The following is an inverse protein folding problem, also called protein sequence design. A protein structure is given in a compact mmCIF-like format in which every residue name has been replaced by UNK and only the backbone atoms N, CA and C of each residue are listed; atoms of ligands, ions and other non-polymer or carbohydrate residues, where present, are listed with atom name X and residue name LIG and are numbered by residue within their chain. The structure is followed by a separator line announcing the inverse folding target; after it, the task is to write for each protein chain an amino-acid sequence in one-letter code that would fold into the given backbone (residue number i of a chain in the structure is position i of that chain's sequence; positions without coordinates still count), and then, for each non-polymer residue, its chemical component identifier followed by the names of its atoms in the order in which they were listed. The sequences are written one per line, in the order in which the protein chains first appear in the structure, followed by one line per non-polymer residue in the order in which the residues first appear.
data_IF_856697923958
#
_entry.id   IF_856697923958
#
_cell.length_a   1.000
_cell.length_b   1.000
_cell.length_c   1.000
_cell.angle_alpha   90.00
_cell.angle_beta   90.00
_cell.angle_gamma   90.00
#
_symmetry.space_group_name_H-M   'P 1'
#
loop_
_entity.id
_entity.type
_entity.pdbx_description
1 polymer ?
#
# COMPACT_ATOMS: atom_id res chain seq x y z
N UNK A 1 -6.04 9.52 9.77
CA UNK A 1 -7.28 8.32 9.16
C UNK A 1 -6.60 7.32 9.52
N UNK A 2 -7.67 6.11 9.71
CA UNK A 2 -7.17 4.93 9.80
C UNK A 2 -6.54 4.12 8.77
N UNK A 3 -5.69 2.92 8.80
CA UNK A 3 -4.73 2.54 7.92
C UNK A 3 -6.13 1.97 6.45
N UNK A 4 -5.40 2.00 5.45
CA UNK A 4 -6.54 1.61 3.94
C UNK A 4 -7.64 0.39 4.29
N UNK A 5 -8.75 1.09 4.01
CA UNK A 5 -9.76 -0.46 3.86
C UNK A 5 -9.43 -1.42 3.05
N UNK A 6 -9.80 -2.62 3.49
CA UNK A 6 -9.53 -3.57 2.24
C UNK A 6 -10.21 -3.28 1.24
N UNK A 7 -11.35 -3.09 1.52
CA UNK A 7 -12.73 -2.87 0.01
C UNK A 7 -12.42 -2.07 -0.69
N UNK A 8 -11.37 -1.35 -0.51
CA UNK A 8 -10.79 0.02 -1.32
C UNK A 8 -9.87 -0.36 -2.47
N UNK A 9 -8.88 -1.14 -1.41
CA UNK A 9 -7.86 -1.88 -2.17
C UNK A 9 -7.76 -2.98 -2.96
N UNK A 10 -9.05 -3.71 -3.07
CA UNK A 10 -9.68 -4.58 -3.36
C UNK A 10 -10.40 -4.26 -4.87
N UNK A 11 -11.28 -3.53 -4.70
CA UNK A 11 -11.81 -2.49 -5.83
C UNK A 11 -11.02 -1.50 -6.88
N UNK A 12 -9.79 -1.40 -6.11
CA UNK A 12 -8.88 -0.30 -7.23
C UNK A 12 -7.94 -1.28 -7.72
N UNK A 13 -7.53 -2.54 -7.06
CA UNK A 13 -7.02 -3.83 -8.04
C UNK A 13 -8.02 -4.39 -9.13
N UNK A 14 -9.27 -4.92 -8.86
CA UNK A 14 -10.14 -5.02 -9.72
C UNK A 14 -10.33 -4.70 -10.86
N UNK A 15 -10.40 -3.43 -10.31
CA UNK A 15 -11.04 -2.43 -11.38
C UNK A 15 -9.56 -2.13 -12.52
N UNK A 16 -8.47 -2.06 -12.32
CA UNK A 16 -7.18 -2.03 -12.98
C UNK A 16 -7.32 -3.27 -13.43
N UNK A 17 -7.26 -4.50 -13.02
CA UNK A 17 -7.08 -5.76 -14.16
C UNK A 17 -7.88 -5.71 -14.68
N UNK A 18 -9.24 -5.74 -14.49
CA UNK A 18 -10.57 -5.49 -15.54
C UNK A 18 -9.98 -4.27 -16.82
N UNK A 19 -9.50 -3.15 -16.32
CA UNK A 19 -8.89 -2.95 -17.62
C UNK A 19 -7.90 -2.89 -18.62
N UNK A 20 -7.29 -4.06 -18.91
CA UNK A 20 -6.66 -4.57 -19.23
C UNK A 20 -7.53 -5.49 -20.39
N UNK A 21 -8.63 -5.94 -19.87
CA UNK A 21 -9.97 -6.21 -21.42
C UNK A 21 -9.35 -7.82 -21.87
N UNK A 22 -8.79 -8.08 -21.40
CA UNK A 22 -7.78 -10.11 -21.19
C UNK A 22 -8.77 -10.49 -21.40
N UNK A 23 -8.86 -11.27 -23.24
CA UNK A 23 -9.84 -12.41 -23.53
C UNK A 23 -9.55 -13.57 -23.04
N UNK A 24 -10.32 -13.79 -23.20
CA UNK A 24 -10.22 -15.83 -22.49
C UNK A 24 -11.16 -16.54 -23.58
N UNK A 25 -10.56 -17.56 -24.23
CA UNK A 25 -9.28 -17.99 -24.34
C UNK A 25 -8.67 -17.24 -25.38
N UNK A 26 -7.13 -16.94 -25.33
CA UNK A 26 -6.11 -15.68 -25.15
C UNK A 26 -6.07 -16.63 -27.28
N UNK A 27 -5.65 -15.38 -27.88
CA UNK A 27 -5.67 -15.78 -29.16
C UNK A 27 -6.75 -16.64 -29.97
N UNK A 28 -7.99 -16.73 -29.52
CA UNK A 28 -8.85 -17.54 -30.31
C UNK A 28 -9.65 -16.94 -31.39
N UNK A 29 -9.31 -17.49 -33.01
CA UNK A 29 -10.08 -17.05 -33.75
C UNK A 29 -11.33 -18.38 -33.83
N UNK A 30 -12.36 -17.76 -33.83
CA UNK A 30 -13.64 -18.01 -34.75
C UNK A 30 -13.91 -18.68 -35.39
N UNK A 31 -13.69 -19.93 -35.94
CA UNK A 31 -14.12 -20.28 -37.27
C UNK A 31 -15.19 -20.18 -38.06
N UNK A 32 -14.58 -20.02 -39.08
CA UNK A 32 -15.67 -19.42 -39.99
C UNK A 32 -15.67 -19.90 -42.08
N UNK A 33 -16.72 -19.83 -42.61
CA UNK A 33 -16.72 -21.12 -43.68
C UNK A 33 -17.06 -22.25 -43.66
N UNK A 34 -17.20 -22.74 -44.37
CA UNK A 34 -17.67 -24.03 -44.94
C UNK A 34 -16.13 -25.05 -45.04
N UNK A 35 -15.68 -26.17 -44.68
CA UNK A 35 -16.39 -26.80 -43.95
C UNK A 35 -16.60 -25.82 -41.74
N UNK A 36 -15.33 -25.33 -41.87
CA UNK A 36 -15.30 -24.87 -40.29
C UNK A 36 -16.06 -24.44 -39.54
N UNK A 37 -16.76 -23.76 -39.87
CA UNK A 37 -18.13 -22.88 -38.83
C UNK A 37 -19.32 -24.31 -39.00
N UNK A 38 -19.56 -24.64 -39.98
CA UNK A 38 -20.46 -25.70 -39.84
C UNK A 38 -19.79 -27.38 -38.99
N UNK A 39 -18.44 -27.60 -39.05
CA UNK A 39 -17.94 -28.75 -38.16
C UNK A 39 -18.12 -27.86 -36.00
N UNK A 40 -17.78 -26.55 -36.36
CA UNK A 40 -17.72 -25.62 -35.08
C UNK A 40 -18.88 -26.10 -34.11
N UNK A 41 -19.83 -25.46 -34.91
CA UNK A 41 -21.66 -24.99 -34.35
C UNK A 41 -22.15 -26.66 -33.89
N UNK A 42 -21.97 -27.64 -34.98
CA UNK A 42 -22.49 -28.89 -34.80
C UNK A 42 -21.93 -29.61 -33.91
N UNK A 43 -20.48 -29.18 -33.15
CA UNK A 43 -19.85 -30.37 -32.23
C UNK A 43 -20.77 -29.64 -30.55
N UNK A 44 -21.37 -28.60 -30.83
CA UNK A 44 -22.14 -27.98 -29.23
C UNK A 44 -23.30 -28.59 -29.47
N UNK A 45 -24.47 -28.66 -28.41
CA UNK A 45 -25.70 -28.66 -28.08
C UNK A 45 -26.29 -27.52 -28.21
N UNK A 46 -27.66 -27.18 -28.53
CA UNK A 46 -27.93 -26.19 -28.64
C UNK A 46 -28.41 -24.94 -27.85
N UNK A 47 -27.99 -25.29 -26.59
CA UNK A 47 -27.73 -24.71 -25.50
C UNK A 47 -26.59 -24.13 -25.19
N UNK A 48 -25.79 -24.73 -25.26
CA UNK A 48 -24.16 -24.49 -25.46
C UNK A 48 -23.67 -23.48 -26.31
N UNK A 49 -24.45 -22.80 -27.52
CA UNK A 49 -23.66 -22.58 -28.44
C UNK A 49 -24.04 -20.88 -28.50
N UNK A 50 -24.48 -20.35 -26.99
CA UNK A 50 -24.95 -18.67 -26.85
C UNK A 50 -24.97 -18.80 -25.21
N UNK A 51 -24.34 -17.88 -24.45
CA UNK A 51 -24.47 -18.08 -22.72
C UNK A 51 -24.26 -16.53 -22.92
N UNK A 52 -24.80 -15.74 -21.58
CA UNK A 52 -24.92 -14.27 -21.34
C UNK A 52 -23.80 -13.74 -20.73
N UNK A 53 -22.64 -13.05 -21.31
CA UNK A 53 -21.56 -13.06 -20.26
C UNK A 53 -21.78 -11.83 -19.36
N UNK A 54 -21.30 -12.29 -18.37
CA UNK A 54 -21.30 -11.58 -16.86
C UNK A 54 -20.05 -10.23 -17.22
N UNK A 55 -20.16 -9.29 -17.04
CA UNK A 55 -19.21 -7.79 -17.34
C UNK A 55 -18.62 -7.25 -15.92
N UNK A 56 -19.31 -8.29 -14.70
CA UNK A 56 -18.72 -8.64 -13.62
C UNK A 56 -17.69 -8.68 -13.47
N UNK A 57 -16.99 -9.60 -14.06
CA UNK A 57 -16.19 -10.78 -14.47
C UNK A 57 -14.39 -9.63 -14.42
N UNK A 58 -13.60 -10.56 -13.81
CA UNK A 58 -12.05 -10.16 -14.46
C UNK A 58 -12.11 -10.33 -15.85
N UNK A 59 -12.20 -11.29 -16.43
CA UNK A 59 -11.79 -11.06 -18.13
C UNK A 59 -13.02 -11.48 -18.46
N UNK A 60 -12.56 -11.18 -20.28
CA UNK A 60 -13.71 -10.99 -21.16
C UNK A 60 -13.79 -12.29 -22.11
N UNK A 61 -14.89 -13.22 -22.28
CA UNK A 61 -14.82 -14.38 -23.12
C UNK A 61 -14.71 -13.83 -23.94
N UNK A 62 -14.31 -14.73 -25.19
CA UNK A 62 -13.68 -14.48 -26.63
C UNK A 62 -15.11 -14.50 -27.50
N UNK A 63 -16.14 -15.29 -27.23
CA UNK A 63 -17.18 -15.20 -27.87
C UNK A 63 -18.24 -15.65 -26.73
N UNK A 64 -19.39 -16.13 -27.44
CA UNK A 64 -20.90 -16.02 -26.74
C UNK A 64 -20.88 -17.52 -25.92
N UNK A 65 -19.81 -18.25 -26.68
CA UNK A 65 -19.98 -19.78 -26.62
C UNK A 65 -20.15 -20.12 -24.95
N UNK A 66 -21.08 -20.52 -24.63
CA UNK A 66 -21.08 -21.55 -23.37
C UNK A 66 -19.50 -21.64 -22.50
N UNK A 67 -18.75 -22.38 -23.92
CA UNK A 67 -17.63 -23.05 -22.52
C UNK A 67 -16.94 -21.60 -22.49
N UNK A 68 -16.72 -20.65 -23.33
CA UNK A 68 -16.28 -19.38 -23.31
C UNK A 68 -16.47 -18.68 -21.86
N UNK A 69 -17.70 -18.61 -21.73
CA UNK A 69 -18.15 -17.71 -20.72
C UNK A 69 -18.35 -18.57 -19.42
N UNK A 70 -18.25 -19.52 -19.25
CA UNK A 70 -17.79 -20.75 -18.02
C UNK A 70 -17.05 -20.57 -17.77
N UNK A 71 -15.85 -21.01 -18.60
CA UNK A 71 -14.02 -20.42 -18.61
C UNK A 71 -13.93 -19.75 -17.53
N UNK A 72 -14.01 -17.80 -18.46
CA UNK A 72 -14.39 -16.60 -17.96
C UNK A 72 -14.94 -16.51 -16.74
N UNK A 73 -15.49 -16.65 -16.22
CA UNK A 73 -16.60 -17.18 -14.66
C UNK A 73 -15.83 -18.02 -13.83
N UNK A 74 -15.05 -18.89 -14.02
CA UNK A 74 -14.18 -19.86 -12.95
C UNK A 74 -12.59 -19.08 -13.22
N UNK A 75 -12.23 -19.12 -14.00
CA UNK A 75 -11.09 -17.98 -14.12
C UNK A 75 -11.10 -16.85 -13.56
N UNK A 76 -11.79 -15.95 -13.55
CA UNK A 76 -12.01 -14.85 -12.99
C UNK A 76 -12.28 -15.17 -11.29
N UNK A 77 -12.97 -16.20 -10.91
CA UNK A 77 -12.95 -16.16 -9.65
C UNK A 77 -12.16 -16.73 -8.55
N UNK A 78 -11.12 -17.09 -9.67
CA UNK A 78 -9.88 -17.60 -9.11
C UNK A 78 -9.07 -16.56 -8.26
N UNK A 79 -9.05 -15.80 -9.73
CA UNK A 79 -8.09 -14.31 -9.95
C UNK A 79 -8.80 -13.14 -8.66
N UNK A 80 -10.30 -13.51 -8.95
CA UNK A 80 -10.35 -12.32 -7.89
C UNK A 80 -10.41 -12.66 -6.24
N UNK A 81 -10.42 -14.30 -5.85
CA UNK A 81 -10.52 -14.60 -4.61
C UNK A 81 -8.71 -14.67 -4.22
N UNK A 82 -8.27 -14.57 -5.19
CA UNK A 82 -6.29 -14.58 -4.89
C UNK A 82 -6.06 -12.96 -4.84
N UNK A 83 -7.22 -11.80 -5.72
CA UNK A 83 -6.77 -10.11 -5.74
C UNK A 83 -7.33 -9.78 -4.32
N UNK A 84 -8.46 -10.73 -3.77
CA UNK A 84 -9.05 -10.31 -2.55
C UNK A 84 -8.14 -11.02 -1.29
N UNK A 85 -7.56 -11.94 -1.30
CA UNK A 85 -7.17 -12.60 -0.15
C UNK A 85 -5.60 -11.57 0.20
N UNK A 86 -4.73 -11.29 -0.82
CA UNK A 86 -3.49 -10.87 -1.02
C UNK A 86 -3.83 -9.07 -0.61
N UNK A 87 -4.75 -8.88 -1.12
CA UNK A 87 -5.20 -6.38 -0.35
C UNK A 87 -5.99 -7.41 0.53
N UNK A 88 -6.13 -8.27 0.93
CA UNK A 88 -6.53 -8.08 2.88
C UNK A 88 -5.29 -8.16 3.27
N UNK A 89 -4.05 -9.31 3.20
CA UNK A 89 -2.78 -9.31 3.56
C UNK A 89 -2.20 -7.86 3.76
N UNK A 90 -1.87 -7.42 2.90
CA UNK A 90 -1.25 -5.68 2.66
C UNK A 90 -1.96 -4.84 3.73
N UNK A 91 -3.27 -4.82 3.91
CA UNK A 91 -4.04 -3.86 4.67
C UNK A 91 -4.17 -4.28 6.47
N UNK A 92 -4.05 -5.90 6.45
CA UNK A 92 -3.79 -6.45 7.50
C UNK A 92 -2.23 -5.99 8.35
N UNK A 93 -1.46 -5.95 7.37
CA UNK A 93 0.24 -5.72 7.59
C UNK A 93 0.09 -4.26 7.78
N UNK A 94 -0.28 -3.29 6.69
CA UNK A 94 -0.15 -2.04 7.22
C UNK A 94 -1.21 -1.66 8.21
N UNK A 95 -2.17 -2.43 8.98
CA UNK A 95 -3.00 -1.93 9.70
C UNK A 95 -2.20 -2.13 11.33
N UNK A 96 -1.44 -3.37 11.56
CA UNK A 96 -0.94 -3.55 12.61
C UNK A 96 0.50 -2.40 12.16
N UNK A 97 1.30 -2.12 10.80
CA UNK A 97 2.08 -1.40 11.18
C UNK A 97 1.43 0.07 11.49
N UNK A 98 0.74 0.60 10.94
CA UNK A 98 0.00 1.66 11.47
C UNK A 98 0.01 1.79 13.22
N UNK A 99 -0.94 0.71 14.06
CA UNK A 99 -0.87 1.00 15.10
C UNK A 99 0.68 0.82 16.24
N UNK A 100 1.54 0.63 15.64
CA UNK A 100 2.24 0.29 16.21
C UNK A 100 3.94 1.26 15.81
N UNK A 101 4.06 2.02 14.52
CA UNK A 101 4.90 3.09 13.96
C UNK A 101 4.87 3.98 14.85
N UNK A 102 5.93 4.60 15.46
CA UNK A 102 6.31 5.41 16.20
C UNK A 102 7.94 6.60 14.87
N UNK A 103 7.30 7.85 15.43
CA UNK A 103 8.60 8.76 14.89
C UNK A 103 9.13 8.87 15.90
N UNK A 104 10.59 8.84 16.48
CA UNK A 104 11.76 8.59 17.58
C UNK A 104 12.77 9.70 16.99
N UNK A 105 13.17 10.40 17.78
CA UNK A 105 15.11 11.27 18.27
C UNK A 105 14.66 11.97 16.72
N UNK A 106 13.16 13.03 17.07
CA UNK A 106 13.13 14.34 16.62
C UNK A 106 14.20 15.17 17.71
N UNK A 107 15.04 15.91 16.84
CA UNK A 107 15.84 16.95 17.83
C UNK A 107 14.93 18.44 17.46
N UNK A 108 14.89 19.03 18.50
CA UNK A 108 14.15 19.80 19.41
C UNK A 108 15.10 21.10 19.41
N UNK A 109 14.80 22.52 18.61
CA UNK A 109 15.94 23.75 19.26
C UNK A 109 14.59 24.92 19.15
N UNK A 110 14.36 25.29 19.95
CA UNK A 110 13.21 26.44 20.62
C UNK A 110 11.89 25.71 20.09
N UNK A 111 11.35 26.16 19.30
CA UNK A 111 9.94 25.87 18.62
C UNK A 111 10.29 24.98 17.70
N UNK A 112 11.12 24.85 17.25
CA UNK A 112 11.34 24.25 15.73
C UNK A 112 11.77 22.49 15.88
N UNK A 113 11.24 21.85 15.12
CA UNK A 113 11.31 20.22 15.14
C UNK A 113 11.93 19.78 14.23
N UNK A 114 12.94 19.27 14.19
CA UNK A 114 13.88 18.40 13.04
C UNK A 114 14.58 16.91 12.95
N UNK A 115 14.59 16.06 11.59
CA UNK A 115 15.61 14.78 12.08
C UNK A 115 14.40 13.94 11.66
N UNK A 116 14.67 13.27 13.19
CA UNK A 116 14.25 12.07 13.49
C UNK A 116 13.63 10.33 12.28
N UNK A 117 13.09 9.68 12.92
CA UNK A 117 12.89 8.29 12.00
C UNK A 117 11.91 7.64 12.02
N UNK A 118 11.17 7.45 11.52
CA UNK A 118 9.85 6.29 11.52
C UNK A 118 10.52 4.78 11.82
N UNK A 119 9.94 4.29 12.96
CA UNK A 119 10.26 2.96 13.44
C UNK A 119 9.22 2.62 13.24
N UNK A 120 8.98 0.87 12.64
CA UNK A 120 7.81 0.13 13.20
C UNK A 120 8.38 -1.10 12.40
N UNK A 121 7.14 -2.30 12.53
CA UNK A 121 7.10 -3.09 12.13
C UNK A 121 7.50 -4.16 11.10
N UNK A 122 8.58 -4.88 10.17
CA UNK A 122 8.96 -4.68 8.58
C UNK A 122 7.27 -5.46 8.26
N UNK A 123 6.89 -4.80 7.13
CA UNK A 123 5.60 -5.46 6.25
C UNK A 123 5.77 -6.72 5.84
N UNK A 124 6.77 -7.33 5.34
CA UNK A 124 6.80 -8.54 4.81
C UNK A 124 6.07 -9.70 5.48
N UNK A 125 7.11 -9.55 7.16
CA UNK A 125 6.06 -11.05 7.33
C UNK A 125 4.71 -11.05 7.98
N UNK A 126 4.40 -9.74 7.70
CA UNK A 126 3.27 -9.32 8.40
C UNK A 126 2.36 -9.61 7.04
N UNK A 127 2.45 -9.49 6.27
CA UNK A 127 1.92 -9.91 4.45
C UNK A 127 1.67 -11.63 4.25
N UNK A 128 3.08 -11.55 4.36
CA UNK A 128 3.16 -13.34 4.05
C UNK A 128 2.49 -14.15 5.52
N UNK A 129 2.64 -13.46 6.47
CA UNK A 129 1.09 -14.49 7.29
C UNK A 129 -0.04 -14.58 7.17
N UNK A 130 -0.68 -14.10 6.60
CA UNK A 130 -2.21 -13.85 6.39
C UNK A 130 -2.28 -13.89 4.39
N UNK A 131 -1.30 -13.78 3.92
CA UNK A 131 -1.41 -13.97 2.47
C UNK A 131 -1.70 -15.25 1.65
N UNK A 132 -2.55 -15.20 0.69
CA UNK A 132 -2.95 -16.44 0.11
C UNK A 132 -1.90 -17.48 0.13
N UNK A 133 -2.18 -18.58 -0.08
CA UNK A 133 -1.46 -19.63 0.22
C UNK A 133 -2.09 -21.56 -0.04
N UNK A 134 -3.15 -21.38 -0.50
CA UNK A 134 -3.60 -22.82 -0.44
C UNK A 134 -3.19 -23.58 -1.74
N UNK A 135 -2.17 -23.37 -2.81
CA UNK A 135 -1.28 -23.62 -3.87
C UNK A 135 -0.14 -23.18 -3.96
N UNK A 136 0.88 -23.95 -4.40
CA UNK A 136 2.23 -23.69 -4.45
C UNK A 136 2.48 -22.15 -5.51
N UNK A 137 1.41 -21.91 -6.31
CA UNK A 137 1.42 -20.58 -7.25
C UNK A 137 0.81 -19.67 -5.97
N UNK A 138 -0.43 -20.00 -5.64
CA UNK A 138 -0.77 -18.69 -4.92
C UNK A 138 0.88 -18.40 -3.77
N UNK A 139 1.32 -19.28 -2.53
CA UNK A 139 2.37 -18.83 -1.77
C UNK A 139 3.64 -18.41 -2.91
N UNK A 140 3.56 -18.90 -3.93
CA UNK A 140 4.98 -18.27 -4.56
C UNK A 140 4.81 -16.71 -5.13
N UNK A 141 3.16 -15.89 -5.54
CA UNK A 141 2.79 -15.14 -6.14
C UNK A 141 2.46 -14.10 -4.73
N UNK A 142 2.48 -14.72 -3.57
CA UNK A 142 2.37 -13.54 -2.63
C UNK A 142 3.65 -13.59 -1.32
N UNK A 143 4.41 -14.46 -1.64
CA UNK A 143 5.85 -13.83 -1.37
C UNK A 143 6.33 -13.17 -2.23
N UNK A 144 6.76 -13.32 -3.36
CA UNK A 144 7.21 -12.05 -4.51
C UNK A 144 6.28 -10.50 -3.67
N UNK A 145 4.80 -10.72 -3.77
CA UNK A 145 4.33 -9.34 -3.43
C UNK A 145 4.75 -8.79 -2.22
N UNK A 146 4.55 -9.71 -1.31
CA UNK A 146 5.23 -9.77 0.15
C UNK A 146 6.37 -8.82 0.25
N UNK A 147 7.23 -9.62 -0.36
CA UNK A 147 8.75 -9.36 -0.59
C UNK A 147 8.79 -7.62 -1.44
N UNK A 148 8.49 -7.24 -2.28
CA UNK A 148 8.37 -6.13 -2.97
C UNK A 148 8.25 -4.92 -2.05
N UNK A 149 6.34 -5.59 -1.93
CA UNK A 149 5.99 -4.31 -1.15
C UNK A 149 6.30 -4.06 0.26
N UNK A 150 6.91 -4.66 1.12
CA UNK A 150 7.79 -4.79 2.35
C UNK A 150 8.68 -3.58 2.03
N UNK A 151 9.77 -4.31 1.20
CA UNK A 151 11.02 -3.60 0.79
C UNK A 151 11.12 -2.07 0.38
N UNK A 152 9.90 -2.13 -0.42
CA UNK A 152 9.64 -0.75 -0.79
C UNK A 152 9.18 0.35 0.53
N UNK A 153 8.31 0.23 1.07
CA UNK A 153 7.85 0.74 2.32
C UNK A 153 9.15 1.17 3.47
N UNK A 154 9.71 -0.06 3.38
CA UNK A 154 10.61 0.29 4.62
C UNK A 154 11.78 0.74 3.68
N UNK A 155 12.16 0.52 2.72
CA UNK A 155 13.03 1.63 1.80
C UNK A 155 12.43 3.24 2.25
N UNK A 156 10.74 3.44 2.08
CA UNK A 156 10.15 4.89 2.07
C UNK A 156 10.07 5.09 3.89
N UNK A 157 10.04 4.62 4.93
CA UNK A 157 9.94 4.81 6.24
C UNK A 157 11.46 5.07 6.64
N UNK A 158 12.08 4.31 6.01
CA UNK A 158 14.12 4.98 6.30
C UNK A 158 14.14 6.60 5.86
N UNK A 159 13.76 7.26 5.02
CA UNK A 159 13.45 8.15 4.23
C UNK A 159 13.33 9.36 4.67
N UNK A 160 11.72 8.86 6.08
CA UNK A 160 11.11 10.02 6.30
C UNK A 160 11.76 10.89 7.59
N UNK A 161 11.56 12.16 7.56
CA UNK A 161 12.12 13.25 8.20
C UNK A 161 11.25 14.24 8.31
N UNK A 162 11.50 14.97 9.68
CA UNK A 162 10.81 16.28 10.07
C UNK A 162 11.87 17.47 9.72
N UNK A 163 10.93 18.28 8.92
CA UNK A 163 11.99 19.53 8.05
C UNK A 163 11.69 20.76 8.75
N UNK A 164 11.99 20.45 9.80
CA UNK A 164 12.40 22.33 10.33
C UNK A 164 11.04 22.57 10.82
N UNK A 165 10.21 21.78 11.25
CA UNK A 165 8.98 22.53 11.65
C UNK A 165 8.14 23.08 13.19
N UNK A 166 7.37 23.81 12.76
CA UNK A 166 7.34 24.73 14.00
C UNK A 166 6.35 24.00 15.13
N UNK A 167 6.65 23.02 15.41
CA UNK A 167 6.19 21.92 16.20
C UNK A 167 5.73 22.05 17.82
N UNK A 168 6.60 22.93 18.44
CA UNK A 168 6.51 23.33 19.81
C UNK A 168 6.67 25.16 20.05
N UNK A 169 5.72 25.74 20.00
CA UNK A 169 5.52 27.33 19.71
C UNK A 169 5.96 28.27 21.17
N UNK A 170 5.54 26.79 22.02
CA UNK A 170 5.24 27.83 23.54
C UNK A 170 7.00 27.15 24.04
N UNK A 171 8.13 26.10 23.07
CA UNK A 171 9.58 26.38 23.42
C UNK A 171 10.33 27.56 22.77
N UNK A 172 10.06 28.23 22.64
CA UNK A 172 10.89 29.73 22.18
C UNK A 172 11.13 30.33 23.43
N UNK A 173 10.08 30.70 24.36
CA UNK A 173 10.32 31.26 25.72
C UNK A 173 9.66 30.54 26.81
N UNK A 174 10.22 29.14 27.31
CA UNK A 174 9.42 28.15 28.75
C UNK A 174 9.93 28.75 29.66
N UNK A 175 8.65 29.27 30.52
CA UNK A 175 8.86 29.87 32.19
C UNK A 175 9.83 28.48 33.38
N UNK A 176 10.60 28.21 32.61
CA UNK A 176 11.53 27.24 34.44
C UNK A 176 12.42 26.59 33.53
N UNK A 177 13.74 26.07 34.48
CA UNK A 177 14.50 25.04 33.98
C UNK A 177 14.73 23.94 32.87
N UNK A 178 13.58 23.10 32.73
CA UNK A 178 13.39 22.00 31.89
C UNK A 178 11.48 22.35 31.32
N UNK A 179 11.86 22.01 30.27
CA UNK A 179 10.27 22.16 29.42
C UNK A 179 10.22 20.53 29.70
N UNK A 180 8.64 20.17 30.34
CA UNK A 180 7.96 19.05 30.37
C UNK A 180 7.54 18.70 28.72
N UNK A 181 7.36 17.06 28.79
CA UNK A 181 6.78 16.50 27.74
C UNK A 181 5.34 17.56 27.39
N UNK A 182 5.44 18.04 26.05
CA UNK A 182 4.78 18.51 25.38
C UNK A 182 4.29 17.72 23.22
N UNK A 183 3.16 17.82 23.70
CA UNK A 183 2.73 16.71 22.07
C UNK A 183 2.68 18.50 21.15
N UNK A 184 3.40 17.77 20.22
CA UNK A 184 3.98 18.42 18.77
C UNK A 184 2.41 19.34 18.27
N UNK A 185 2.08 20.24 17.78
CA UNK A 185 1.51 20.62 16.52
C UNK A 185 1.30 19.60 15.74
N UNK A 186 -0.07 18.80 15.32
CA UNK A 186 -0.12 17.83 14.58
C UNK A 186 0.03 18.49 13.27
N UNK A 187 0.67 17.32 11.82
CA UNK A 187 0.77 17.78 10.96
C UNK A 187 0.59 16.58 9.95
N UNK A 188 0.31 16.53 8.68
CA UNK A 188 0.19 15.09 7.75
C UNK A 188 1.46 14.37 7.19
N UNK A 189 1.52 13.39 7.22
CA UNK A 189 2.79 12.24 7.08
C UNK A 189 3.27 13.28 5.84
N UNK A 190 2.29 13.65 4.68
CA UNK A 190 2.54 14.19 3.48
C UNK A 190 3.49 15.50 3.88
N UNK A 191 3.28 16.14 4.97
CA UNK A 191 4.45 17.48 4.70
C UNK A 191 5.37 16.91 5.65
N UNK A 192 5.93 15.71 5.77
CA UNK A 192 7.52 15.10 6.15
C UNK A 192 8.09 15.01 4.72
N UNK A 193 9.55 15.32 5.29
CA UNK A 193 10.33 14.89 4.11
C UNK A 193 10.54 13.64 3.64
N UNK A 194 10.12 13.11 2.97
CA UNK A 194 10.22 11.64 1.99
C UNK A 194 10.20 11.31 1.11
N UNK A 195 11.19 10.43 0.80
CA UNK A 195 11.01 9.35 -0.95
C UNK A 195 10.48 8.49 -0.77
N UNK A 196 9.41 8.34 -1.96
CA UNK A 196 8.28 7.42 -2.17
C UNK A 196 8.16 6.68 -3.72
N UNK A 197 9.55 6.99 -4.02
CA UNK A 197 10.10 6.55 -5.76
C UNK A 197 9.56 4.62 -5.40
N UNK A 198 9.79 4.36 -4.68
CA UNK A 198 9.95 2.72 -4.38
C UNK A 198 8.54 2.61 -4.31
N UNK A 199 8.06 3.04 -4.02
CA UNK A 199 6.00 2.74 -3.89
C UNK A 199 5.42 3.31 -5.07
N UNK A 200 6.08 3.71 -6.55
CA UNK A 200 5.55 4.06 -7.55
C UNK A 200 4.91 2.69 -8.53
N UNK A 201 3.74 2.71 -8.98
CA UNK A 201 3.13 1.48 -9.79
C UNK A 201 4.10 0.70 -10.37
N UNK A 202 5.27 1.37 -11.17
CA UNK A 202 6.25 0.85 -12.18
C UNK A 202 7.34 0.26 -11.87
N UNK A 203 7.63 0.90 -10.57
CA UNK A 203 9.06 0.41 -9.57
C UNK A 203 8.36 -0.81 -9.18
N UNK A 204 7.08 -1.12 -8.24
CA UNK A 204 6.56 -2.01 -7.79
C UNK A 204 6.33 -2.98 -8.87
N UNK A 205 5.58 -3.10 -9.84
CA UNK A 205 5.16 -4.03 -11.03
C UNK A 205 6.88 -4.47 -11.52
N UNK A 206 7.71 -3.73 -11.85
CA UNK A 206 9.11 -3.81 -12.61
C UNK A 206 9.96 -4.80 -11.22
N UNK A 207 9.59 -4.60 -10.38
CA UNK A 207 10.77 -5.40 -9.12
C UNK A 207 9.73 -7.04 -8.73
N UNK A 208 8.43 -6.62 -8.83
CA UNK A 208 7.16 -7.82 -8.89
C UNK A 208 7.50 -8.82 -9.88
N UNK A 209 7.88 -8.31 -11.18
CA UNK A 209 8.07 -9.14 -12.72
C UNK A 209 9.24 -9.57 -12.81
N UNK A 210 10.21 -8.91 -12.22
CA UNK A 210 11.46 -9.28 -12.45
C UNK A 210 11.99 -10.60 -11.31
N UNK A 211 11.31 -10.42 -9.84
CA UNK A 211 11.46 -11.43 -8.92
C UNK A 211 10.69 -12.95 -9.57
N UNK A 212 9.41 -12.82 -10.48
CA UNK A 212 9.00 -13.82 -10.80
C UNK A 212 9.64 -14.27 -11.61
N UNK A 213 10.71 -13.86 -12.21
CA UNK A 213 11.70 -14.58 -13.37
C UNK A 213 10.98 -15.44 -14.21
N UNK A 214 9.97 -14.86 -14.31
CA UNK A 214 8.94 -16.49 -15.44
C UNK A 214 8.07 -15.43 -16.58
N UNK A 215 9.08 -15.64 -17.89
CA UNK A 215 8.24 -14.44 -19.07
C UNK A 215 6.75 -15.43 -19.50
N UNK A 216 6.77 -16.42 -19.47
CA UNK A 216 5.61 -17.22 -19.88
C UNK A 216 4.16 -17.24 -18.86
N UNK A 217 4.25 -16.81 -17.75
CA UNK A 217 3.63 -17.13 -17.09
C UNK A 217 2.44 -16.04 -16.95
N UNK A 218 1.04 -16.88 -17.26
CA UNK A 218 0.11 -15.76 -18.15
C UNK A 218 -0.75 -14.93 -16.94
N UNK A 219 -0.75 -13.93 -17.73
CA UNK A 219 -1.24 -12.84 -16.72
C UNK A 219 -0.43 -12.09 -15.76
N UNK A 220 0.48 -12.24 -15.24
CA UNK A 220 1.14 -12.16 -14.41
C UNK A 220 1.42 -10.25 -14.14
N UNK A 221 1.55 -9.77 -15.25
CA UNK A 221 2.12 -8.21 -15.40
C UNK A 221 1.16 -7.64 -14.94
N UNK A 222 -0.23 -7.88 -15.88
CA UNK A 222 -1.62 -7.28 -15.32
C UNK A 222 -1.86 -7.46 -13.78
N UNK A 223 -1.78 -8.94 -12.82
CA UNK A 223 -1.66 -9.11 -11.76
C UNK A 223 -1.21 -8.04 -10.93
N UNK A 224 0.32 -8.09 -11.34
CA UNK A 224 1.29 -7.31 -10.34
C UNK A 224 1.10 -5.85 -10.60
N UNK A 225 0.89 -5.08 -11.91
CA UNK A 225 0.01 -4.05 -12.17
C UNK A 225 -0.90 -3.54 -11.18
N UNK A 226 -2.30 -4.74 -11.22
CA UNK A 226 -2.83 -3.79 -10.25
C UNK A 226 -2.99 -4.11 -8.72
N UNK A 227 -2.00 -4.93 -8.39
CA UNK A 227 -2.00 -4.66 -7.24
C UNK A 227 -0.95 -3.14 -6.83
N UNK A 228 -0.21 -3.26 -7.53
CA UNK A 228 1.00 -2.05 -7.24
C UNK A 228 0.27 -0.89 -7.72
N UNK A 229 -0.86 -0.37 -8.31
CA UNK A 229 -1.57 0.80 -8.57
C UNK A 229 -2.37 1.13 -7.24
N UNK A 230 -3.23 -0.48 -6.99
CA UNK A 230 -4.14 -0.30 -5.52
C UNK A 230 -3.26 0.25 -4.23
N UNK A 231 -1.91 -0.45 -4.09
CA UNK A 231 -0.80 -0.06 -3.00
C UNK A 231 -0.70 1.51 -3.13
N UNK A 232 -0.01 2.04 -4.41
CA UNK A 232 0.04 3.42 -4.32
C UNK A 232 -1.10 4.44 -4.48
N UNK A 233 -2.01 4.40 -4.81
CA UNK A 233 -3.47 4.61 -4.46
C UNK A 233 -3.31 4.87 -3.10
N UNK A 234 -4.08 3.60 -2.40
CA UNK A 234 -3.88 3.49 -0.64
C UNK A 234 -2.73 4.45 -0.39
N UNK A 235 -1.38 4.43 -0.61
CA UNK A 235 -0.89 4.95 -0.15
C UNK A 235 -0.73 6.47 0.00
N UNK A 236 -0.54 7.05 -1.62
CA UNK A 236 -1.00 8.24 -1.55
C UNK A 236 -2.01 8.95 -0.55
N UNK A 237 -3.64 8.57 -0.53
CA UNK A 237 -4.37 8.86 0.10
C UNK A 237 -4.19 8.64 1.74
N UNK A 238 -3.33 7.68 2.77
CA UNK A 238 -2.79 7.80 3.61
C UNK A 238 -2.13 8.47 4.30
N UNK A 239 -1.05 9.04 3.38
CA UNK A 239 0.34 9.98 3.82
C UNK A 239 -0.37 10.91 3.85
N UNK A 240 -1.69 11.77 3.01
CA UNK A 240 -1.95 12.87 3.29
C UNK A 240 -3.22 13.10 4.22
N UNK A 241 -3.65 12.06 4.84
CA UNK A 241 -4.62 12.06 5.49
C UNK A 241 -4.60 11.21 6.90
N UNK A 242 -3.11 10.59 7.40
CA UNK A 242 -2.89 10.46 8.29
C UNK A 242 -1.77 11.77 9.54
N UNK A 243 -2.04 11.98 10.76
CA UNK A 243 -1.71 13.02 11.34
C UNK A 243 -0.78 12.03 12.05
N UNK A 244 0.51 13.03 12.07
CA UNK A 244 1.59 13.15 12.70
C UNK A 244 1.45 13.80 14.09
N UNK A 245 0.76 12.94 15.42
CA UNK A 245 0.49 13.58 16.15
C UNK A 245 1.50 12.72 17.71
N UNK A 246 1.29 13.28 19.13
CA UNK A 246 1.96 13.18 19.81
C UNK A 246 3.17 13.05 20.10
N UNK A 247 3.75 13.52 19.20
CA UNK A 247 5.34 13.54 18.94
C UNK A 247 6.08 14.31 20.68
N UNK A 248 5.76 13.32 21.88
CA UNK A 248 6.40 14.49 23.05
C UNK A 248 7.39 15.06 22.84
N UNK A 249 7.65 16.46 23.21
CA UNK A 249 8.74 17.10 23.16
C UNK A 249 9.34 17.38 24.56
N UNK A 250 10.56 17.52 25.03
CA UNK A 250 11.13 18.02 25.73
C UNK A 250 12.50 18.31 25.61
N UNK A 251 12.93 19.15 26.88
CA UNK A 251 14.33 19.80 26.61
C UNK A 251 14.84 20.63 27.66
N UNK A 252 15.79 21.42 27.83
CA UNK A 252 16.75 22.11 28.89
C UNK A 252 16.75 23.33 28.23
N UNK A 253 16.36 24.59 29.37
CA UNK A 253 16.38 25.66 29.13
C UNK A 253 17.83 26.12 29.68
N UNK A 254 18.81 26.75 28.86
CA UNK A 254 20.00 26.66 29.90
C UNK A 254 20.52 28.27 29.99
N UNK A 255 19.37 29.11 29.51
CA UNK A 255 19.54 30.59 29.96
C UNK A 255 17.95 30.75 31.08
N UNK A 256 18.00 30.00 31.62
CA UNK A 256 16.48 30.02 33.01
C UNK A 256 17.44 30.56 33.95
N UNK A 257 17.60 31.95 34.45
CA UNK A 257 18.27 32.00 36.07
C UNK A 257 17.48 33.80 36.23
N UNK A 258 16.25 32.88 37.31
CA UNK A 258 15.57 34.02 37.81
C UNK A 258 16.21 34.67 39.11
N UNK A 259 15.75 36.19 38.95
CA UNK A 259 15.06 36.79 38.79
C UNK A 259 15.53 37.43 37.24
N UNK A 260 16.84 37.52 36.74
CA UNK A 260 17.04 38.16 35.97
C UNK A 260 16.85 37.40 34.41
N UNK A 261 16.27 36.52 34.10
CA UNK A 261 16.31 35.68 33.11
C UNK A 261 14.75 34.51 33.13
N UNK A 262 14.05 34.74 33.35
CA UNK A 262 12.85 33.73 33.95
C UNK A 262 11.73 32.87 32.52
N UNK A 263 13.12 33.11 31.04
CA UNK A 263 12.12 32.33 30.39
C UNK A 263 13.31 32.19 29.27
N UNK A 264 13.14 31.12 28.40
CA UNK A 264 14.33 31.38 27.40
C UNK A 264 13.40 29.80 26.65
N UNK A 265 14.59 29.49 25.34
CA UNK A 265 14.18 28.78 24.50
C UNK A 265 14.38 27.05 24.80
N UNK A 266 14.24 26.61 24.51
CA UNK A 266 14.36 24.94 24.37
C UNK A 266 16.11 24.52 24.07
N UNK A 267 16.74 24.66 24.05
CA UNK A 267 18.32 24.02 23.79
C UNK A 267 18.34 22.42 23.62
N UNK A 268 18.55 21.97 22.77
CA UNK A 268 18.97 19.90 22.87
C UNK A 268 18.12 19.60 23.33
N UNK A 269 16.43 19.41 22.89
CA UNK A 269 15.61 18.85 23.05
C UNK A 269 15.12 18.07 22.49
N UNK A 270 14.16 17.15 22.86
CA UNK A 270 14.23 15.20 22.33
C UNK A 270 12.39 15.63 22.04
N UNK A 271 12.26 14.55 21.00
CA UNK A 271 10.80 14.56 20.72
C UNK A 271 11.07 12.68 19.86
N UNK A 272 9.87 12.26 20.85
CA UNK A 272 9.77 10.92 20.73
C UNK A 272 7.95 10.67 20.18
N UNK A 273 7.27 10.21 19.94
CA UNK A 273 6.04 9.48 19.87
C UNK A 273 5.93 8.64 20.16
N UNK A 274 4.99 7.93 21.01
CA UNK A 274 4.37 6.68 21.85
C UNK A 274 3.55 6.11 20.41
N UNK A 275 3.59 4.51 20.47
CA UNK A 275 2.36 3.74 19.42
C UNK A 275 1.17 4.49 19.51
N UNK A 276 0.81 4.46 18.02
CA UNK A 276 -0.58 5.07 18.10
C UNK A 276 -0.38 6.58 17.72
N UNK A 277 0.61 7.10 17.60
CA UNK A 277 1.04 8.67 17.14
C UNK A 277 0.56 8.69 15.83
N UNK A 278 0.04 8.02 14.70
CA UNK A 278 -0.04 8.30 13.79
C UNK A 278 -1.45 7.86 13.62
N UNK A 279 -2.59 9.02 13.52
CA UNK A 279 -3.66 8.76 13.48
C UNK A 279 -4.92 9.68 12.42
#
# INVERSE_FOLDING_TARGET
MAAPQSSMMKNLAKMKFKSFAIKLPVDWQQPQGNPKAKQYTDSFKPSERMAVPDPSKLFVPASVNKYHVDTVSTISGKFEKYIDGICDAICQGWSTYHSTVCLTMVNIAGPVAAGGMLVGPPLTPLILASGPKATANEAKYSRIIATVVGTAFTSWQSSVKVAGMPWYPAFAAFPGPMAPPMPNVPCPIVALVQVNASLQDSALKGQMVGQLGDPKAQHHAELFESVSVAVNKCFTIWTASTMVTNVLGFGPIPTFVPPFVPVGPVVGGMGNQTPGGMA
#
